data_IF_074289118960
#
_entry.id   IF_074289118960
#
_cell.length_a   1.000
_cell.length_b   1.000
_cell.length_c   1.000
_cell.angle_alpha   90.00
_cell.angle_beta   90.00
_cell.angle_gamma   90.00
#
_symmetry.space_group_name_H-M   'P 1'
#
loop_
_entity.id
_entity.type
_entity.pdbx_description
1 polymer ?
#
# COMPACT_ATOMS: atom_id res chain seq x y z
N UNK A 1 5.35 18.43 6.94
CA UNK A 1 4.53 18.09 7.59
C UNK A 1 3.06 18.08 6.86
N UNK A 2 3.19 18.93 5.27
CA UNK A 2 1.35 19.27 4.61
C UNK A 2 1.80 17.80 3.84
N UNK A 3 2.63 16.68 3.53
CA UNK A 3 2.60 15.40 2.31
C UNK A 3 2.02 14.35 3.52
N UNK A 4 2.24 14.44 4.55
CA UNK A 4 1.77 13.15 5.66
C UNK A 4 0.34 13.11 6.49
N UNK A 5 0.48 14.53 6.21
CA UNK A 5 -1.55 15.14 6.65
C UNK A 5 -2.43 15.02 5.10
N UNK A 6 -1.99 15.22 3.95
CA UNK A 6 -2.23 14.57 2.90
C UNK A 6 -2.43 13.35 2.49
N UNK A 7 -1.54 12.59 2.82
CA UNK A 7 -1.91 10.61 2.93
C UNK A 7 -2.58 9.88 3.93
N UNK A 8 -2.75 10.61 5.03
CA UNK A 8 -3.91 10.33 6.50
C UNK A 8 -5.41 10.93 5.90
N UNK A 9 -5.47 12.18 5.23
CA UNK A 9 -6.85 12.62 4.64
C UNK A 9 -7.28 12.14 3.48
N UNK A 10 -6.13 11.24 2.19
CA UNK A 10 -6.99 10.37 1.35
C UNK A 10 -7.13 8.91 2.00
N UNK A 11 -6.06 8.49 3.02
CA UNK A 11 -6.53 7.25 3.30
C UNK A 11 -8.26 7.06 4.11
N UNK A 12 -7.73 7.89 4.87
CA UNK A 12 -9.60 8.11 5.45
C UNK A 12 -10.64 8.50 4.79
N UNK A 13 -10.35 8.76 3.33
CA UNK A 13 -11.78 9.02 2.39
C UNK A 13 -11.71 7.98 1.40
N UNK A 14 -10.73 7.65 0.96
CA UNK A 14 -10.73 5.75 0.63
C UNK A 14 -11.93 4.52 1.50
N UNK A 15 -11.76 4.95 2.88
CA UNK A 15 -12.39 3.59 3.85
C UNK A 15 -13.26 4.20 3.57
N UNK A 16 -14.09 5.36 4.10
CA UNK A 16 -15.56 5.87 3.82
C UNK A 16 -16.05 5.75 2.59
N UNK A 17 -15.16 5.92 1.34
CA UNK A 17 -15.86 5.48 0.04
C UNK A 17 -16.50 4.29 0.23
N UNK A 18 -15.29 2.90 0.25
CA UNK A 18 -15.24 1.92 -0.17
C UNK A 18 -16.22 1.31 0.83
N UNK A 19 -16.69 2.08 2.60
CA UNK A 19 -17.78 1.30 3.27
C UNK A 19 -19.25 2.09 2.59
N UNK A 20 -19.19 3.13 1.77
CA UNK A 20 -20.20 4.19 1.58
C UNK A 20 -20.77 3.53 0.34
N UNK A 21 -20.05 2.59 -0.40
CA UNK A 21 -20.15 1.61 -1.56
C UNK A 21 -20.84 0.04 -0.97
N UNK A 22 -20.09 0.10 -0.51
CA UNK A 22 -20.50 -1.21 0.47
C UNK A 22 -22.28 -1.22 0.58
N UNK A 23 -22.56 -0.24 1.69
CA UNK A 23 -23.78 0.32 2.18
C UNK A 23 -25.18 0.76 1.04
N UNK A 24 -24.94 1.14 -0.03
CA UNK A 24 -24.93 1.34 -1.29
C UNK A 24 -25.20 0.07 -2.08
N UNK A 25 -24.60 -0.60 -2.19
CA UNK A 25 -24.56 -1.66 -2.65
C UNK A 25 -25.76 -3.02 -2.53
N UNK A 26 -25.56 -3.14 -0.74
CA UNK A 26 -26.69 -3.76 0.10
C UNK A 26 -27.93 -2.97 0.12
N UNK A 27 -28.15 -1.96 0.31
CA UNK A 27 -29.36 -0.79 -0.68
C UNK A 27 -30.28 -1.03 -1.82
N UNK A 28 -28.98 -1.35 -2.55
CA UNK A 28 -29.91 -1.44 -4.19
C UNK A 28 -30.49 -2.55 -4.31
N UNK A 29 -29.41 -3.83 -3.77
CA UNK A 29 -29.89 -4.98 -3.68
C UNK A 29 -31.30 -5.25 -2.70
N UNK A 30 -31.34 -4.41 -1.46
CA UNK A 30 -32.39 -4.92 -0.75
C UNK A 30 -33.61 -4.48 -1.44
N UNK A 31 -34.10 -2.75 -2.04
CA UNK A 31 -34.63 -2.76 -2.84
C UNK A 31 -35.15 -3.69 -4.00
N UNK A 32 -34.14 -3.97 -4.50
CA UNK A 32 -34.30 -4.75 -6.14
C UNK A 32 -35.00 -6.18 -5.47
N UNK A 33 -34.40 -6.78 -4.50
CA UNK A 33 -35.13 -8.23 -4.18
C UNK A 33 -36.47 -7.93 -3.45
N UNK A 34 -36.53 -6.23 -2.75
CA UNK A 34 -38.20 -6.39 -2.22
C UNK A 34 -39.08 -6.06 -3.19
N UNK A 35 -38.47 -5.70 -4.25
CA UNK A 35 -39.78 -5.36 -5.79
C UNK A 35 -39.82 -6.67 -6.51
N UNK A 36 -39.12 -7.56 -7.05
CA UNK A 36 -39.39 -8.82 -7.12
C UNK A 36 -39.85 -9.72 -6.55
N UNK A 37 -39.79 -9.95 -5.24
CA UNK A 37 -39.92 -11.05 -4.43
C UNK A 37 -40.64 -10.42 -2.92
N UNK A 38 -41.75 -9.38 -3.16
CA UNK A 38 -41.75 -8.85 -1.82
C UNK A 38 -42.44 -9.78 -1.12
N UNK A 39 -42.90 -11.02 -0.98
CA UNK A 39 -43.84 -11.41 -0.53
C UNK A 39 -43.24 -12.53 0.18
N UNK A 40 -41.44 -12.83 0.12
CA UNK A 40 -40.56 -13.26 1.22
C UNK A 40 -39.72 -12.30 1.95
N UNK A 41 -40.23 -11.08 1.39
CA UNK A 41 -39.16 -9.69 1.76
C UNK A 41 -40.23 -8.76 2.06
N UNK A 42 -41.39 -8.61 3.20
CA UNK A 42 -42.07 -7.25 3.34
C UNK A 42 -41.79 -6.63 3.66
N UNK A 43 -40.77 -6.50 4.22
CA UNK A 43 -40.04 -4.82 4.45
C UNK A 43 -38.66 -4.52 4.63
N UNK A 44 -38.81 -3.50 3.83
CA UNK A 44 -37.70 -3.14 3.40
C UNK A 44 -35.62 -3.12 4.14
N UNK A 45 -35.93 -3.51 6.18
CA UNK A 45 -35.50 -3.86 6.87
C UNK A 45 -34.81 -5.31 6.76
N UNK A 46 -35.48 -6.26 6.05
CA UNK A 46 -35.23 -8.03 5.97
C UNK A 46 -34.83 -7.90 4.57
N UNK A 47 -35.07 -7.20 3.70
CA UNK A 47 -34.60 -6.94 2.50
C UNK A 47 -33.21 -6.39 2.77
N UNK A 48 -32.64 -5.93 3.68
CA UNK A 48 -31.49 -5.53 3.73
C UNK A 48 -30.58 -5.88 4.85
N UNK A 49 -31.18 -6.99 5.58
CA UNK A 49 -30.66 -7.43 6.26
C UNK A 49 -30.18 -9.00 4.99
N UNK A 50 -31.23 -9.10 4.31
CA UNK A 50 -30.62 -10.27 3.58
C UNK A 50 -29.48 -9.69 2.52
N UNK A 51 -29.99 -8.67 2.34
CA UNK A 51 -28.65 -8.44 1.21
C UNK A 51 -27.38 -7.84 1.94
N UNK A 52 -27.17 -7.71 3.00
CA UNK A 52 -25.72 -7.81 3.69
C UNK A 52 -25.49 -9.27 4.41
N UNK A 53 -26.10 -9.80 4.60
CA UNK A 53 -25.89 -11.57 4.68
C UNK A 53 -24.84 -12.00 3.45
N UNK A 54 -25.62 -11.58 2.29
CA UNK A 54 -25.10 -12.29 0.88
C UNK A 54 -23.79 -11.65 0.54
N UNK A 55 -23.93 -10.37 0.56
CA UNK A 55 -22.40 -9.55 -0.01
C UNK A 55 -21.88 -9.96 0.84
N UNK A 56 -21.26 -10.31 2.48
CA UNK A 56 -20.36 -10.79 2.96
C UNK A 56 -19.89 -12.11 3.22
N UNK A 57 -20.86 -12.51 2.52
CA UNK A 57 -20.95 -14.27 2.47
C UNK A 57 -21.02 -14.65 3.33
N UNK A 58 -21.93 -14.57 4.34
CA UNK A 58 -22.44 -15.20 5.71
C UNK A 58 -23.51 -16.06 5.80
N UNK A 59 -24.17 -15.81 4.93
CA UNK A 59 -25.83 -16.35 4.57
C UNK A 59 -26.21 -17.38 5.79
N UNK A 60 -26.88 -17.27 6.11
CA UNK A 60 -27.54 -17.44 7.46
C UNK A 60 -28.52 -18.30 7.20
N UNK A 61 -29.27 -17.90 6.13
CA UNK A 61 -30.65 -18.92 5.06
C UNK A 61 -31.65 -18.91 5.68
N UNK A 62 -31.92 -17.66 6.87
CA UNK A 62 -33.45 -17.52 7.70
C UNK A 62 -34.45 -16.62 6.54
N UNK A 63 -34.08 -16.14 5.48
CA UNK A 63 -34.28 -15.34 4.27
C UNK A 63 -33.66 -15.74 3.08
N UNK A 64 -34.73 -16.21 2.69
CA UNK A 64 -34.25 -16.72 0.95
C UNK A 64 -35.17 -16.62 -0.48
N UNK A 65 -34.61 -15.90 -1.52
CA UNK A 65 -35.40 -15.76 -2.18
C UNK A 65 -36.32 -17.03 -3.60
N UNK A 66 -37.40 -17.25 -3.35
CA UNK A 66 -38.51 -18.67 -3.58
C UNK A 66 -38.56 -17.93 -5.24
N UNK A 67 -39.02 -16.97 -5.83
CA UNK A 67 -39.31 -16.23 -7.02
C UNK A 67 -38.04 -16.83 -7.54
N UNK A 68 -38.30 -17.47 -8.87
CA UNK A 68 -37.33 -17.42 -10.52
C UNK A 68 -36.73 -16.16 -10.23
N UNK A 69 -37.30 -14.34 -10.74
CA UNK A 69 -36.87 -13.41 -10.18
C UNK A 69 -36.33 -12.85 -9.42
N UNK A 70 -36.62 -13.28 -7.84
CA UNK A 70 -35.82 -13.31 -6.92
C UNK A 70 -34.49 -13.93 -7.00
N UNK A 71 -34.38 -15.11 -7.20
CA UNK A 71 -33.32 -15.98 -7.20
C UNK A 71 -32.20 -14.96 -8.68
N UNK A 72 -33.02 -14.95 -9.74
CA UNK A 72 -31.81 -13.89 -10.63
C UNK A 72 -31.39 -12.70 -9.91
N UNK A 73 -32.25 -12.49 -9.11
CA UNK A 73 -31.72 -11.36 -8.64
C UNK A 73 -30.35 -11.19 -7.18
N UNK A 74 -30.87 -12.22 -6.97
CA UNK A 74 -29.54 -12.60 -5.60
C UNK A 74 -28.38 -13.06 -6.26
N UNK A 75 -28.47 -14.35 -7.47
CA UNK A 75 -27.38 -14.48 -8.16
C UNK A 75 -26.48 -13.33 -8.59
N UNK A 76 -27.21 -12.35 -9.33
CA UNK A 76 -26.38 -10.86 -9.68
C UNK A 76 -25.59 -10.30 -8.50
N UNK A 77 -26.46 -10.03 -7.19
CA UNK A 77 -26.13 -9.50 -5.71
C UNK A 77 -24.63 -10.61 -5.40
N UNK A 78 -24.78 -11.63 -5.66
CA UNK A 78 -23.80 -12.44 -5.06
C UNK A 78 -22.45 -12.17 -5.99
N UNK A 79 -22.59 -12.03 -7.02
CA UNK A 79 -21.49 -11.92 -8.40
C UNK A 79 -20.99 -10.68 -7.90
N UNK A 80 -21.65 -9.39 -7.73
CA UNK A 80 -21.41 -8.14 -7.57
C UNK A 80 -20.85 -8.39 -5.84
N UNK A 81 -21.48 -8.88 -4.97
CA UNK A 81 -20.90 -9.09 -3.64
C UNK A 81 -19.31 -9.81 -3.52
N UNK A 82 -18.99 -10.67 -4.13
CA UNK A 82 -17.78 -11.43 -4.07
C UNK A 82 -16.91 -10.33 -4.87
N UNK A 83 -17.56 -9.96 -5.44
CA UNK A 83 -16.48 -8.96 -6.70
C UNK A 83 -16.25 -7.80 -6.31
N UNK A 84 -16.56 -6.90 -5.05
CA UNK A 84 -16.36 -6.34 -4.30
C UNK A 84 -15.51 -6.15 -3.15
N UNK A 85 -15.90 -7.64 -2.37
CA UNK A 85 -14.98 -7.99 -1.49
C UNK A 85 -13.44 -8.23 -2.05
N UNK A 86 -13.17 -9.22 -3.26
CA UNK A 86 -11.65 -9.33 -3.74
C UNK A 86 -11.55 -8.31 -4.03
N UNK A 87 -12.08 -7.05 -4.75
CA UNK A 87 -11.39 -5.29 -4.92
C UNK A 87 -11.45 -5.08 -3.70
N UNK A 88 -11.87 -4.67 -2.45
CA UNK A 88 -11.81 -4.63 -1.41
C UNK A 88 -10.11 -5.17 -0.72
N UNK A 89 -10.27 -6.61 -0.97
CA UNK A 89 -8.52 -7.17 -0.13
C UNK A 89 -7.89 -6.99 -1.07
N UNK A 90 -7.84 -6.96 -1.87
CA UNK A 90 -6.71 -6.64 -3.24
C UNK A 90 -6.58 -4.96 -3.11
N UNK A 91 -7.34 -3.99 -2.39
CA UNK A 91 -6.67 -2.78 -2.08
C UNK A 91 -6.58 -2.34 -0.90
N UNK A 92 -6.82 -3.31 0.32
CA UNK A 92 -5.64 -3.07 1.10
C UNK A 92 -4.68 -3.79 1.66
N UNK A 93 -4.92 -5.16 0.81
CA UNK A 93 -3.05 -5.91 0.46
C UNK A 93 -2.23 -4.70 -0.42
N UNK A 94 -2.35 -4.23 -1.42
CA UNK A 94 -1.98 -3.24 -2.39
C UNK A 94 -0.99 -2.21 -1.64
N UNK A 95 -1.86 -1.68 -0.33
CA UNK A 95 -1.15 -0.60 0.20
C UNK A 95 -0.72 -0.91 1.78
N UNK A 96 -0.53 -2.17 2.48
CA UNK A 96 0.40 -2.79 2.85
C UNK A 96 1.84 -3.15 1.98
N UNK A 97 1.77 -3.64 1.34
CA UNK A 97 2.76 -4.25 0.53
C UNK A 97 3.72 -2.91 -0.05
N UNK A 98 2.53 -1.97 -0.47
CA UNK A 98 3.71 -0.29 -1.33
C UNK A 98 3.99 0.52 0.43
N UNK A 99 3.34 0.06 1.79
CA UNK A 99 4.09 0.60 2.71
C UNK A 99 5.65 -0.02 3.08
N UNK A 100 5.36 -1.26 2.93
CA UNK A 100 6.93 -2.25 3.64
C UNK A 100 7.79 -2.32 2.18
N UNK A 101 7.43 -2.12 1.13
CA UNK A 101 8.59 -2.18 0.06
C UNK A 101 9.10 -0.77 0.27
N UNK A 102 8.53 0.73 0.52
CA UNK A 102 8.87 1.70 1.14
C UNK A 102 9.89 2.05 2.10
N UNK A 103 9.76 1.40 2.96
CA UNK A 103 10.21 1.29 4.32
C UNK A 103 11.75 0.21 3.71
N UNK A 104 11.85 -0.58 3.49
CA UNK A 104 12.97 -1.48 3.21
C UNK A 104 13.96 -0.80 1.87
N UNK A 105 13.44 0.04 0.96
CA UNK A 105 13.86 0.99 -0.02
C UNK A 105 14.52 2.56 1.02
N UNK A 106 14.34 3.10 1.78
CA UNK A 106 14.64 3.55 2.67
C UNK A 106 16.04 3.50 3.27
N UNK A 107 15.42 1.87 4.10
CA UNK A 107 16.88 1.20 4.76
C UNK A 107 17.83 1.46 3.92
N UNK A 108 17.84 0.44 2.54
CA UNK A 108 18.38 0.48 1.53
C UNK A 108 19.63 1.68 1.26
N UNK A 109 19.21 3.11 0.68
CA UNK A 109 20.06 3.94 0.77
C UNK A 109 20.53 4.50 1.56
N UNK A 110 19.81 4.29 2.72
CA UNK A 110 20.50 5.09 3.96
C UNK A 110 21.79 4.09 4.17
N UNK A 111 21.86 2.70 3.97
CA UNK A 111 22.89 1.63 4.14
C UNK A 111 23.76 2.03 3.15
N UNK A 112 23.73 2.23 1.38
CA UNK A 112 24.49 2.84 0.68
C UNK A 112 24.93 4.54 0.55
N UNK A 113 24.26 5.12 1.34
CA UNK A 113 24.41 6.78 1.76
C UNK A 113 25.82 6.10 2.53
N UNK A 114 25.85 5.51 3.43
CA UNK A 114 26.75 4.75 4.36
C UNK A 114 28.09 5.05 3.93
N UNK A 115 27.61 3.28 3.34
CA UNK A 115 28.86 2.56 2.53
C UNK A 115 29.42 3.99 1.72
N UNK A 116 28.88 4.52 0.94
CA UNK A 116 29.54 5.69 -0.36
C UNK A 116 30.35 6.65 0.81
N UNK A 117 30.11 7.12 1.72
CA UNK A 117 30.63 8.23 2.81
C UNK A 117 32.17 7.29 2.97
N UNK A 118 31.88 6.05 4.01
CA UNK A 118 32.76 4.82 4.63
C UNK A 118 34.27 5.09 2.99
N UNK A 119 33.52 4.72 2.20
CA UNK A 119 34.18 4.48 0.44
C UNK A 119 35.40 6.40 0.53
N UNK A 120 34.77 7.38 0.72
CA UNK A 120 35.26 8.63 0.19
C UNK A 120 36.12 8.78 1.65
N UNK A 121 35.68 8.85 2.45
CA UNK A 121 36.34 9.34 4.23
C UNK A 121 37.79 8.21 3.57
N UNK A 122 38.03 6.87 3.55
CA UNK A 122 39.24 6.22 3.39
C UNK A 122 39.79 6.55 2.33
N UNK A 123 39.14 6.77 1.21
CA UNK A 123 39.85 7.58 -0.07
C UNK A 123 40.68 9.17 -0.20
N UNK A 124 40.14 9.99 0.75
CA UNK A 124 40.62 11.20 1.09
C UNK A 124 41.83 10.69 1.99
N UNK A 125 41.54 9.63 2.93
CA UNK A 125 42.64 9.18 4.02
C UNK A 125 44.23 8.83 3.15
N UNK A 126 43.95 7.81 2.28
CA UNK A 126 44.83 7.53 1.70
C UNK A 126 45.23 8.27 0.86
N UNK A 127 44.75 9.52 0.10
CA UNK A 127 45.26 10.48 -0.72
C UNK A 127 46.03 11.21 0.13
N UNK A 128 45.14 11.72 1.46
CA UNK A 128 46.48 12.44 2.34
C UNK A 128 47.89 11.59 2.31
N UNK A 129 48.04 10.66 2.63
CA UNK A 129 49.10 9.65 3.08
C UNK A 129 49.88 10.05 2.08
N UNK A 130 49.50 9.50 0.61
CA UNK A 130 50.04 9.45 -0.35
C UNK A 130 50.88 10.99 -1.07
N UNK A 131 50.20 12.09 -0.53
CA UNK A 131 50.22 13.56 -0.66
C UNK A 131 51.67 13.81 0.38
N UNK A 132 51.79 13.71 1.92
CA UNK A 132 52.66 13.25 2.26
C UNK A 132 53.90 12.97 2.13
N UNK A 133 53.87 11.46 1.51
CA UNK A 133 54.83 10.91 1.02
C UNK A 133 55.34 10.96 -0.39
N UNK A 134 54.84 11.91 -0.98
CA UNK A 134 55.22 12.74 -1.96
C UNK A 134 56.04 13.89 -1.86
N UNK A 135 55.77 14.52 -0.86
CA UNK A 135 56.42 15.75 0.19
C UNK A 135 57.63 15.19 0.47
N UNK A 136 57.85 14.21 1.13
CA UNK A 136 58.57 13.69 1.85
C UNK A 136 59.75 13.21 0.77
N UNK A 137 59.61 12.73 -0.57
CA UNK A 137 60.50 12.17 -1.45
C UNK A 137 61.24 13.79 -1.99
N UNK A 138 60.23 14.77 -2.04
CA UNK A 138 60.20 15.97 -2.54
C UNK A 138 61.57 16.60 -2.00
N UNK A 139 61.45 16.66 -0.77
CA UNK A 139 62.10 17.11 0.32
C UNK A 139 63.79 16.36 0.21
N UNK A 140 63.84 15.10 0.14
CA UNK A 140 64.87 14.16 -0.15
C UNK A 140 65.65 14.52 -1.00
N UNK A 141 65.03 14.34 -2.14
CA UNK A 141 65.42 15.04 -3.38
C UNK A 141 66.28 16.44 -3.63
N UNK A 142 65.56 17.51 -2.92
CA UNK A 142 66.17 19.07 -2.52
C UNK A 142 67.65 18.62 -1.69
N UNK A 143 67.51 17.53 -1.10
CA UNK A 143 68.89 17.70 -0.13
C UNK A 143 69.64 16.74 -1.01
N UNK A 144 69.37 16.14 -1.84
CA UNK A 144 70.72 15.47 -2.58
C UNK A 144 71.07 16.35 -3.82
N UNK A 145 70.40 16.84 -5.04
CA UNK A 145 70.52 18.14 -5.22
C UNK A 145 71.71 19.08 -4.94
N UNK A 146 71.36 19.52 -3.59
CA UNK A 146 72.03 20.70 -2.73
C UNK A 146 73.70 19.74 -2.55
N UNK A 147 73.55 18.27 -2.37
CA UNK A 147 74.51 18.07 -2.06
C UNK A 147 75.63 17.29 -2.90
N UNK A 148 75.18 17.50 -4.35
CA UNK A 148 75.84 17.19 -5.74
C UNK A 148 76.74 18.66 -6.27
N UNK A 149 75.85 19.61 -5.89
CA UNK A 149 76.26 21.17 -6.00
C UNK A 149 77.46 21.51 -5.49
N UNK A 150 77.87 20.77 -4.42
CA UNK A 150 79.26 21.20 -4.10
C UNK A 150 80.09 20.77 -4.09
#
# INVERSE_FOLDING_TARGET
MERQVRRIANARSVTIGLAATFVALAFVGAVAIRIVDSHNYPSLGLAFWWAIETITTVGYGDVVPTTVAGRVTAGIEMVLGVSFLAFLIASVTSTVIQRAGASAQEDDRADRDRNTQTILDALTESRGETREAIAELDTRLARIESQITH
#
